data_IF_707353361089
#
_entry.id   IF_707353361089
#
_cell.length_a   1.000
_cell.length_b   1.000
_cell.length_c   1.000
_cell.angle_alpha   90.00
_cell.angle_beta   90.00
_cell.angle_gamma   90.00
#
_symmetry.space_group_name_H-M   'P 1'
#
loop_
_entity.id
_entity.type
_entity.pdbx_description
1 polymer ?
#
# COMPACT_ATOMS: atom_id res chain seq x y z
N UNK A 1 7.63 -21.54 10.96
CA UNK A 1 7.19 -20.85 9.97
C UNK A 1 5.86 -21.03 9.27
N UNK A 2 4.80 -21.87 9.86
CA UNK A 2 3.63 -22.11 9.42
C UNK A 2 2.86 -21.17 10.24
N UNK A 3 2.91 -21.04 11.58
CA UNK A 3 1.76 -20.00 12.33
C UNK A 3 1.98 -18.65 11.72
N UNK A 4 3.33 -17.94 11.26
CA UNK A 4 3.64 -16.65 10.51
C UNK A 4 2.78 -16.94 9.56
N UNK A 5 2.80 -17.64 8.47
CA UNK A 5 2.44 -17.58 7.09
C UNK A 5 0.37 -17.55 7.37
N UNK A 6 -0.09 -18.08 8.53
CA UNK A 6 -1.17 -18.19 8.63
C UNK A 6 -1.64 -17.26 9.24
N UNK A 7 -1.00 -16.30 10.21
CA UNK A 7 -1.31 -15.03 10.91
C UNK A 7 -0.86 -13.55 9.71
N UNK A 8 -0.39 -14.01 8.92
CA UNK A 8 -0.12 -13.21 7.81
C UNK A 8 -1.25 -13.06 6.70
N UNK A 9 -1.63 -14.18 6.02
CA UNK A 9 -3.16 -14.49 5.69
C UNK A 9 -4.67 -13.88 5.92
N UNK A 10 -4.74 -14.54 7.42
CA UNK A 10 -5.48 -13.65 8.51
C UNK A 10 -5.77 -11.80 8.35
N UNK A 11 -4.61 -11.60 8.66
CA UNK A 11 -4.27 -9.96 8.86
C UNK A 11 -4.49 -9.72 6.82
N UNK A 12 -3.98 -10.28 5.78
CA UNK A 12 -4.36 -9.88 4.56
C UNK A 12 -5.93 -10.17 4.71
N UNK A 13 -6.69 -10.99 4.28
CA UNK A 13 -8.22 -11.10 4.72
C UNK A 13 -8.91 -10.39 5.48
N UNK A 14 -8.65 -9.93 6.54
CA UNK A 14 -8.91 -8.95 7.45
C UNK A 14 -8.44 -7.51 6.63
N UNK A 15 -7.67 -7.02 6.30
CA UNK A 15 -7.64 -5.89 5.64
C UNK A 15 -8.46 -6.06 4.39
N UNK A 16 -8.70 -6.70 3.55
CA UNK A 16 -9.37 -6.74 2.13
C UNK A 16 -10.62 -7.15 2.59
N UNK A 17 -10.94 -7.55 3.66
CA UNK A 17 -12.49 -7.99 4.22
C UNK A 17 -13.44 -6.54 4.49
N UNK A 18 -12.43 -5.59 5.54
CA UNK A 18 -13.11 -4.39 6.07
C UNK A 18 -12.74 -3.26 5.17
N UNK A 19 -11.52 -3.36 4.32
CA UNK A 19 -12.01 -1.98 3.12
C UNK A 19 -12.65 -1.98 2.10
N UNK A 20 -13.38 -3.68 2.29
CA UNK A 20 -14.65 -3.83 1.03
C UNK A 20 -15.77 -3.50 2.36
N UNK A 21 -16.19 -3.84 3.12
CA UNK A 21 -16.95 -3.26 4.19
C UNK A 21 -17.35 -2.02 4.36
N UNK A 22 -16.13 -1.26 4.31
CA UNK A 22 -15.84 0.49 4.62
C UNK A 22 -16.36 1.13 3.67
N UNK A 23 -16.20 0.53 2.50
CA UNK A 23 -16.55 1.20 0.79
C UNK A 23 -17.94 0.30 0.96
N UNK A 24 -18.98 -0.31 1.05
CA UNK A 24 -19.96 -0.73 0.96
C UNK A 24 -20.76 0.21 2.05
N UNK A 25 -20.34 0.70 3.47
CA UNK A 25 -20.83 1.11 4.28
C UNK A 25 -20.89 3.05 3.52
N UNK A 26 -19.59 3.13 2.89
CA UNK A 26 -19.70 4.73 2.40
C UNK A 26 -20.15 5.00 1.13
N UNK A 27 -20.58 3.99 0.58
CA UNK A 27 -20.88 4.15 -1.25
C UNK A 27 -22.59 3.73 -1.10
N UNK A 28 -22.88 3.03 -0.20
CA UNK A 28 -24.32 2.28 -0.70
C UNK A 28 -25.42 2.58 0.87
N UNK A 29 -24.43 2.25 2.62
CA UNK A 29 -25.14 2.75 3.48
C UNK A 29 -25.54 4.20 3.97
N UNK A 30 -24.13 4.77 3.70
CA UNK A 30 -24.36 6.40 4.01
C UNK A 30 -24.99 7.06 3.35
N UNK A 31 -24.83 6.74 1.91
CA UNK A 31 -25.89 8.04 0.81
C UNK A 31 -27.40 7.56 1.22
N UNK A 32 -27.95 6.86 1.82
CA UNK A 32 -29.04 6.26 1.94
C UNK A 32 -29.76 6.12 3.29
N UNK A 33 -30.21 7.96 4.07
CA UNK A 33 -30.61 7.59 5.61
C UNK A 33 -31.91 7.06 5.29
N UNK A 34 -32.76 6.45 4.73
CA UNK A 34 -33.67 5.80 5.05
C UNK A 34 -33.57 4.17 5.49
N UNK A 35 -32.09 3.73 4.37
CA UNK A 35 -31.87 2.68 4.75
C UNK A 35 -31.27 2.52 6.17
N UNK A 36 -30.20 3.93 6.83
CA UNK A 36 -30.28 3.58 8.35
C UNK A 36 -31.10 3.68 9.12
N UNK A 37 -32.09 4.83 9.04
CA UNK A 37 -33.47 4.89 9.67
C UNK A 37 -34.03 3.32 9.95
N UNK A 38 -33.79 2.04 8.98
CA UNK A 38 -34.57 1.24 9.01
C UNK A 38 -33.75 0.10 9.28
N UNK A 39 -32.35 -0.43 9.72
CA UNK A 39 -31.56 -0.75 10.12
C UNK A 39 -31.97 -1.89 10.95
N UNK A 40 -31.87 -3.47 10.58
CA UNK A 40 -32.49 -3.93 11.98
C UNK A 40 -31.35 -3.91 13.22
N UNK A 41 -31.47 -4.01 14.54
CA UNK A 41 -30.51 -4.12 15.83
C UNK A 41 -28.97 -4.62 15.39
N UNK A 42 -28.97 -5.40 14.87
CA UNK A 42 -27.41 -6.06 14.14
C UNK A 42 -27.05 -4.85 13.25
N UNK A 43 -27.82 -4.76 12.40
CA UNK A 43 -27.21 -3.55 11.16
C UNK A 43 -27.08 -2.30 11.78
N UNK A 44 -27.44 -1.53 12.93
CA UNK A 44 -27.57 -0.55 13.55
C UNK A 44 -25.76 -0.40 14.96
N UNK A 45 -25.84 -1.86 15.00
CA UNK A 45 -24.25 -2.17 15.71
C UNK A 45 -23.77 -2.04 14.64
N UNK A 46 -23.40 -2.94 13.71
CA UNK A 46 -22.34 -3.23 12.44
C UNK A 46 -22.20 -1.58 11.87
N UNK A 47 -23.09 -0.89 12.09
CA UNK A 47 -23.23 0.79 11.33
C UNK A 47 -22.45 1.26 12.35
N UNK A 48 -22.22 1.19 13.37
CA UNK A 48 -22.01 2.20 14.21
C UNK A 48 -20.68 1.95 14.59
N UNK A 49 -20.24 0.25 14.54
CA UNK A 49 -18.47 0.05 14.54
C UNK A 49 -18.04 0.43 13.73
N UNK A 50 -18.93 0.50 12.13
CA UNK A 50 -17.69 0.92 10.70
C UNK A 50 -18.15 2.21 11.00
N UNK A 51 -18.74 2.98 11.61
CA UNK A 51 -18.53 4.56 11.59
C UNK A 51 -17.29 5.12 12.67
N UNK A 52 -16.91 4.07 13.71
CA UNK A 52 -15.95 4.54 14.18
C UNK A 52 -14.89 4.05 14.54
N UNK A 53 -14.82 2.50 13.84
CA UNK A 53 -13.49 1.64 13.81
C UNK A 53 -13.21 1.16 12.69
N UNK A 54 -14.21 1.14 11.26
CA UNK A 54 -13.59 0.71 9.92
C UNK A 54 -12.84 1.23 9.47
N UNK A 55 -12.48 2.52 9.40
CA UNK A 55 -11.02 3.12 9.24
C UNK A 55 -9.93 2.67 9.62
N UNK A 56 -9.95 2.62 11.36
CA UNK A 56 -9.03 2.10 11.83
C UNK A 56 -8.39 0.52 11.65
N UNK A 57 -9.32 -0.53 11.30
CA UNK A 57 -9.56 -1.79 11.13
C UNK A 57 -8.46 -2.09 10.11
N UNK A 58 -8.92 -1.57 8.64
CA UNK A 58 -8.53 -1.91 7.67
C UNK A 58 -6.67 -0.75 7.65
N UNK A 59 -6.71 -0.20 7.96
CA UNK A 59 -5.65 0.56 8.08
C UNK A 59 -4.28 -0.55 8.86
N UNK A 60 -4.74 -0.89 10.16
CA UNK A 60 -4.03 -1.83 10.66
C UNK A 60 -3.90 -3.05 10.19
N UNK A 61 -4.93 -4.41 9.78
CA UNK A 61 -4.44 -4.95 8.90
C UNK A 61 -3.80 -4.89 8.06
N UNK A 62 -3.56 -3.61 7.71
CA UNK A 62 -2.71 -3.39 6.41
C UNK A 62 -1.63 -3.93 6.81
N UNK A 63 -1.26 -2.65 7.57
CA UNK A 63 0.04 -2.68 8.62
C UNK A 63 0.64 -3.81 8.62
N UNK A 64 -0.44 -5.10 9.78
CA UNK A 64 0.54 -6.04 10.51
C UNK A 64 0.57 -6.96 9.21
N UNK A 65 -0.15 -6.93 7.97
CA UNK A 65 -0.48 -7.59 7.23
C UNK A 65 1.44 -8.11 6.59
N UNK A 66 1.46 -5.85 6.46
CA UNK A 66 3.55 -5.92 5.64
C UNK A 66 4.21 -6.24 6.93
N UNK A 67 3.98 -6.14 7.97
CA UNK A 67 5.09 -6.23 9.18
C UNK A 67 5.26 -7.38 9.22
N UNK A 68 4.36 -8.36 9.04
CA UNK A 68 4.19 -9.86 8.89
C UNK A 68 5.11 -10.83 8.00
N UNK A 69 4.47 -9.96 6.53
CA UNK A 69 4.92 -10.43 5.66
C UNK A 69 6.35 -9.91 5.13
N UNK A 70 7.03 -8.71 5.58
CA UNK A 70 8.19 -7.95 6.04
C UNK A 70 9.25 -9.30 6.85
N UNK A 71 8.89 -9.38 8.32
CA UNK A 71 9.31 -10.11 8.91
C UNK A 71 9.65 -11.80 8.53
N UNK A 72 8.79 -12.32 7.81
CA UNK A 72 8.42 -13.47 6.99
C UNK A 72 10.08 -13.35 5.52
N UNK A 73 9.54 -12.80 5.31
CA UNK A 73 10.00 -12.35 3.60
C UNK A 73 11.90 -11.62 3.71
N UNK A 74 11.77 -10.57 4.32
CA UNK A 74 12.98 -9.62 4.33
C UNK A 74 13.90 -9.74 6.07
N UNK A 75 12.95 -10.33 7.01
CA UNK A 75 13.44 -10.74 8.07
C UNK A 75 13.55 -8.94 9.33
N UNK A 76 13.56 -9.30 10.40
CA UNK A 76 12.81 -8.37 11.20
C UNK A 76 13.82 -7.51 11.67
N UNK A 77 15.14 -7.49 11.24
CA UNK A 77 15.91 -5.99 10.56
C UNK A 77 15.35 -5.14 9.88
N UNK A 78 15.27 -6.23 8.76
CA UNK A 78 15.23 -5.25 7.33
C UNK A 78 13.44 -4.48 7.47
N UNK A 79 12.78 -5.02 7.97
CA UNK A 79 11.41 -4.93 8.29
C UNK A 79 11.74 -3.54 9.23
N UNK A 80 12.04 -3.57 10.36
CA UNK A 80 11.99 -2.32 11.29
C UNK A 80 13.33 -1.02 10.71
N UNK A 81 13.85 -1.33 9.73
CA UNK A 81 14.74 -0.48 9.63
C UNK A 81 13.94 0.57 8.30
N UNK A 82 13.04 -0.34 7.72
CA UNK A 82 12.02 0.51 6.69
C UNK A 82 10.95 0.93 7.33
N UNK A 83 10.53 0.20 8.67
CA UNK A 83 9.30 0.38 9.63
C UNK A 83 9.30 1.80 10.25
N UNK A 84 10.61 1.94 11.08
CA UNK A 84 10.96 3.34 12.11
C UNK A 84 11.00 3.91 11.35
N UNK A 85 11.52 4.57 10.37
CA UNK A 85 11.92 5.44 9.66
C UNK A 85 10.54 5.87 8.59
N UNK A 86 9.77 5.03 8.12
CA UNK A 86 8.70 5.51 7.68
C UNK A 86 7.71 5.88 8.82
N UNK A 87 7.51 5.49 9.81
CA UNK A 87 6.53 5.91 10.40
C UNK A 87 6.79 7.27 11.42
N UNK A 88 8.16 7.63 11.44
CA UNK A 88 8.30 8.53 12.29
C UNK A 88 8.41 10.22 11.17
N UNK A 89 9.22 9.27 10.30
CA UNK A 89 9.79 10.96 9.21
C UNK A 89 8.45 11.05 8.30
N UNK A 90 7.00 9.98 7.88
CA UNK A 90 5.64 10.46 7.75
C UNK A 90 4.72 11.12 8.85
N UNK A 91 4.76 10.77 10.17
CA UNK A 91 4.47 11.11 11.05
C UNK A 91 5.32 12.75 11.70
N UNK A 92 6.16 12.97 11.57
CA UNK A 92 7.09 14.17 11.46
C UNK A 92 6.38 15.31 10.29
N UNK A 93 6.19 14.39 9.06
CA UNK A 93 6.11 15.59 7.81
C UNK A 93 4.90 15.78 8.13
N UNK A 94 3.21 14.99 8.52
CA UNK A 94 2.30 14.77 8.78
C UNK A 94 1.87 15.90 10.00
N UNK A 95 2.54 16.10 11.52
CA UNK A 95 2.42 17.01 12.19
C UNK A 95 3.01 18.56 11.63
N UNK A 96 4.21 18.26 10.66
CA UNK A 96 4.74 19.50 10.12
C UNK A 96 3.40 20.28 8.88
N UNK A 97 2.77 19.53 7.97
CA UNK A 97 1.26 19.67 7.95
C UNK A 97 0.69 20.23 7.79
N UNK A 98 -0.18 19.87 9.05
CA UNK A 98 -1.29 20.33 9.69
C UNK A 98 -0.66 21.52 10.65
N UNK A 99 0.46 21.77 10.49
CA UNK A 99 0.70 22.64 12.02
C UNK A 99 1.16 24.00 11.74
N UNK A 100 1.73 24.14 9.90
CA UNK A 100 2.25 24.82 9.07
C UNK A 100 1.92 24.59 7.77
N UNK A 101 1.46 23.94 7.24
CA UNK A 101 1.44 24.05 5.71
C UNK A 101 2.04 23.28 4.70
N UNK A 102 2.93 22.79 4.87
CA UNK A 102 3.79 22.31 4.46
C UNK A 102 4.21 20.81 5.34
N UNK A 103 4.56 19.66 3.79
CA UNK A 103 4.50 19.70 2.90
C UNK A 103 3.43 19.99 1.62
N UNK A 104 2.08 19.70 2.53
CA UNK A 104 1.19 18.74 1.73
C UNK A 104 0.09 19.98 1.68
N UNK A 105 0.23 21.18 1.95
CA UNK A 105 -0.53 22.06 2.27
C UNK A 105 -1.51 22.31 3.79
N UNK A 106 -2.35 23.52 3.96
CA UNK A 106 -3.40 23.58 5.45
C UNK A 106 -4.31 22.60 4.92
N UNK A 107 -4.52 21.58 5.40
CA UNK A 107 -5.60 20.87 6.03
C UNK A 107 -5.54 20.67 7.52
N UNK A 108 -6.79 19.90 7.88
CA UNK A 108 -7.09 19.28 9.28
C UNK A 108 -7.55 17.59 8.79
N UNK A 109 -6.93 16.80 9.86
CA UNK A 109 -7.81 15.64 9.95
C UNK A 109 -8.92 15.77 10.66
N UNK A 110 -10.25 15.18 10.21
CA UNK A 110 -11.27 15.22 10.94
C UNK A 110 -11.42 13.94 11.95
N UNK A 111 -12.97 13.39 11.92
CA UNK A 111 -12.53 12.14 13.32
C UNK A 111 -13.15 10.93 11.87
N UNK A 112 -13.38 9.64 12.48
CA UNK A 112 -13.00 7.98 11.54
C UNK A 112 -12.07 7.15 11.45
N UNK A 113 -10.38 7.83 11.81
CA UNK A 113 -9.26 7.29 11.91
C UNK A 113 -8.59 7.05 12.84
N UNK A 114 -9.02 6.97 13.67
CA UNK A 114 -8.63 7.41 15.47
C UNK A 114 -8.00 8.09 16.32
N UNK A 115 -7.35 7.79 17.40
CA UNK A 115 -7.06 8.70 17.96
C UNK A 115 -6.27 9.71 17.30
N UNK A 116 -5.98 11.18 18.05
CA UNK A 116 -5.17 11.91 17.01
C UNK A 116 -3.83 12.23 18.40
N UNK A 117 -2.60 12.11 17.42
CA UNK A 117 -1.18 12.28 18.06
C UNK A 117 -1.09 13.58 17.75
N UNK A 118 -0.85 14.05 19.42
CA UNK A 118 -0.80 15.78 19.53
C UNK A 118 -2.26 16.55 19.13
N UNK A 119 -2.99 15.65 19.24
CA UNK A 119 -4.37 16.26 18.95
C UNK A 119 -4.71 16.57 17.04
N UNK A 120 -3.65 16.30 16.36
CA UNK A 120 -3.43 16.93 14.72
C UNK A 120 -3.66 15.92 13.91
N UNK A 121 -3.02 14.12 13.85
CA UNK A 121 -2.76 13.66 12.85
C UNK A 121 -3.08 12.35 13.55
N UNK A 122 -3.89 11.52 13.38
CA UNK A 122 -4.71 10.15 13.76
C UNK A 122 -3.44 9.41 13.73
N UNK A 123 -3.38 8.42 14.80
CA UNK A 123 -2.08 7.66 14.26
C UNK A 123 -2.02 6.53 13.67
N UNK A 124 -3.13 6.30 12.65
CA UNK A 124 -3.33 4.99 11.90
C UNK A 124 -2.85 5.57 10.33
N UNK A 125 -2.46 6.60 10.27
CA UNK A 125 -1.93 7.74 8.94
C UNK A 125 -0.66 7.18 8.69
N UNK A 126 0.87 7.50 9.66
CA UNK A 126 1.73 6.97 9.82
C UNK A 126 1.91 5.05 9.46
N UNK A 127 1.12 4.75 9.80
CA UNK A 127 0.83 2.88 9.45
C UNK A 127 0.80 2.98 8.72
N UNK A 128 -0.28 3.59 7.62
CA UNK A 128 -0.71 3.93 6.36
C UNK A 128 0.80 4.53 5.23
N UNK A 129 1.72 5.21 5.58
CA UNK A 129 2.05 5.75 5.05
C UNK A 129 3.79 4.15 5.46
N UNK A 130 3.90 3.56 5.95
CA UNK A 130 4.54 2.31 5.72
C UNK A 130 4.12 1.52 5.58
N UNK A 131 2.90 0.68 5.44
CA UNK A 131 2.17 -0.42 4.38
C UNK A 131 2.30 -0.18 2.88
N UNK A 132 1.84 0.96 2.70
CA UNK A 132 1.95 1.33 1.16
C UNK A 132 3.66 1.97 0.70
N UNK A 133 4.06 2.70 1.63
CA UNK A 133 5.37 2.68 1.40
C UNK A 133 6.30 1.40 0.75
N UNK A 134 6.07 0.87 2.05
CA UNK A 134 6.83 -0.52 1.82
C UNK A 134 6.69 -1.44 0.35
N UNK A 135 5.44 -1.64 0.30
CA UNK A 135 4.41 -1.97 -0.75
C UNK A 135 4.98 -1.51 -2.31
N UNK A 136 5.42 -0.43 -2.68
CA UNK A 136 5.76 0.68 -3.69
C UNK A 136 6.75 0.71 -3.78
N UNK A 137 7.92 0.81 -2.69
CA UNK A 137 8.83 0.54 -2.96
C UNK A 137 9.51 -1.18 -3.29
N UNK A 138 8.99 -2.27 -2.74
CA UNK A 138 9.13 -3.83 -3.20
C UNK A 138 8.50 -4.13 -4.49
N UNK A 139 7.76 -3.26 -5.03
CA UNK A 139 7.22 -3.85 -5.89
C UNK A 139 8.35 -3.03 -7.38
N UNK A 140 8.61 -1.60 -7.45
CA UNK A 140 9.58 -0.95 -8.45
C UNK A 140 10.94 -1.83 -8.21
N UNK A 141 11.73 -1.61 -7.63
CA UNK A 141 12.04 -2.63 -6.71
C UNK A 141 12.34 -3.80 -7.52
N UNK A 142 11.96 -4.55 -7.14
CA UNK A 142 11.86 -6.12 -7.92
C UNK A 142 11.53 -6.03 -9.26
N UNK A 143 10.43 -5.61 -9.76
CA UNK A 143 10.51 -5.30 -11.21
C UNK A 143 11.69 -4.51 -11.74
N UNK A 144 12.11 -4.14 -11.35
CA UNK A 144 13.84 -3.51 -11.76
C UNK A 144 14.84 -4.44 -11.52
N UNK A 145 14.20 -5.39 -10.94
CA UNK A 145 15.24 -6.20 -10.93
C UNK A 145 16.63 -6.28 -10.47
N UNK A 146 16.59 -5.04 -8.82
CA UNK A 146 17.26 -4.77 -8.45
C UNK A 146 18.29 -5.80 -7.30
N UNK A 147 19.67 -5.78 -6.92
CA UNK A 147 20.36 -6.54 -6.42
C UNK A 147 21.48 -5.83 -5.74
N UNK A 148 22.04 -6.27 -4.84
CA UNK A 148 23.02 -5.80 -3.83
C UNK A 148 24.30 -5.72 -4.80
N UNK A 149 24.94 -4.09 -4.78
CA UNK A 149 25.98 -3.71 -5.54
C UNK A 149 25.67 -2.89 -7.03
N UNK A 150 24.17 -3.00 -7.27
CA UNK A 150 23.95 -2.01 -8.06
C UNK A 150 24.17 -0.70 -8.74
N UNK A 151 24.62 -0.02 -9.49
CA UNK A 151 24.24 0.68 -10.23
C UNK A 151 23.53 1.82 -9.51
N UNK A 152 24.10 3.30 -8.66
CA UNK A 152 23.16 3.91 -8.19
C UNK A 152 21.99 4.38 -8.61
N UNK A 153 22.22 4.57 -9.90
CA UNK A 153 21.12 4.93 -10.77
C UNK A 153 20.07 4.14 -11.05
N UNK A 154 20.64 2.98 -10.99
CA UNK A 154 19.02 1.74 -10.98
C UNK A 154 18.36 2.25 -9.38
N UNK A 155 19.51 1.87 -8.20
CA UNK A 155 18.76 2.27 -7.08
C UNK A 155 17.86 3.45 -6.92
N UNK A 156 18.12 4.82 -7.71
CA UNK A 156 17.61 5.71 -7.75
C UNK A 156 16.02 5.98 -8.35
N UNK A 157 16.65 5.13 -9.74
CA UNK A 157 14.98 4.82 -10.72
C UNK A 157 14.27 4.03 -9.45
N UNK A 158 14.61 2.85 -8.89
CA UNK A 158 13.29 2.43 -7.86
C UNK A 158 12.35 3.48 -6.66
N UNK A 159 13.86 4.02 -6.12
CA UNK A 159 13.03 5.03 -4.79
C UNK A 159 12.26 6.34 -6.03
N UNK A 160 12.40 6.60 -7.05
CA UNK A 160 11.66 7.12 -7.67
C UNK A 160 10.42 6.48 -8.36
N UNK A 161 10.34 5.51 -9.03
CA UNK A 161 8.73 4.74 -9.15
C UNK A 161 8.11 4.32 -7.99
N UNK A 162 8.92 3.96 -6.90
CA UNK A 162 8.27 3.78 -5.68
C UNK A 162 7.27 4.48 -5.14
N UNK A 163 8.42 6.06 -5.30
CA UNK A 163 7.64 7.65 -4.73
C UNK A 163 6.35 7.47 -6.06
N UNK A 164 6.39 7.56 -6.90
CA UNK A 164 5.66 7.89 -7.82
C UNK A 164 4.16 7.06 -8.06
N UNK A 165 4.71 5.72 -7.91
CA UNK A 165 3.55 4.15 -7.36
C UNK A 165 2.80 4.85 -6.14
N UNK A 166 3.08 5.31 -5.07
CA UNK A 166 2.36 6.05 -3.41
C UNK A 166 2.08 7.54 -4.32
N UNK A 167 2.28 8.32 -5.09
CA UNK A 167 1.72 9.13 -4.97
C UNK A 167 0.74 9.15 -6.00
N UNK A 168 0.70 8.02 -6.70
CA UNK A 168 -0.38 7.91 -8.14
C UNK A 168 -1.39 7.02 -7.00
N UNK A 169 -1.55 6.58 -5.94
CA UNK A 169 -2.56 5.65 -5.24
C UNK A 169 -3.03 7.50 -4.30
N UNK A 170 -2.53 8.42 -4.39
CA UNK A 170 -2.94 9.63 -3.33
C UNK A 170 -3.85 10.27 -4.26
N UNK A 171 -3.68 10.24 -5.62
CA UNK A 171 -4.55 11.25 -6.62
C UNK A 171 -5.70 10.45 -6.72
N UNK A 172 -6.17 8.95 -6.04
CA UNK A 172 -7.40 8.80 -6.08
C UNK A 172 -8.41 8.89 -4.63
N UNK A 173 -7.09 8.74 -3.56
CA UNK A 173 -7.54 8.56 -2.35
C UNK A 173 -7.70 10.19 -1.49
N UNK A 174 -7.18 11.21 -2.17
CA UNK A 174 -7.31 12.48 -1.56
C UNK A 174 -8.58 12.91 -1.82
N UNK A 175 -8.89 12.72 -3.51
CA UNK A 175 -10.19 13.06 -3.65
C UNK A 175 -11.41 12.49 -2.69
N UNK A 176 -11.50 11.00 -2.80
CA UNK A 176 -11.98 10.55 -1.85
C UNK A 176 -12.42 10.43 -0.67
N UNK A 177 -11.34 11.08 -0.10
CA UNK A 177 -11.25 11.23 1.49
C UNK A 177 -11.53 12.83 2.00
N UNK A 178 -11.46 13.63 0.97
CA UNK A 178 -11.46 15.12 1.35
C UNK A 178 -12.79 16.42 0.29
N UNK A 179 -13.31 15.18 -0.99
CA UNK A 179 -14.00 15.77 -1.63
C UNK A 179 -15.92 15.12 -1.38
N UNK A 180 -15.30 14.07 -1.13
CA UNK A 180 -16.65 12.97 -0.88
C UNK A 180 -17.37 13.43 0.56
N UNK A 181 -19.23 13.02 0.23
CA UNK A 181 -19.95 13.17 1.27
C UNK A 181 -19.46 13.32 2.64
N UNK A 182 -18.66 12.16 3.04
CA UNK A 182 -18.02 12.05 4.58
C UNK A 182 -16.42 12.04 3.87
N UNK A 183 -15.93 13.06 4.62
CA UNK A 183 -14.78 13.63 4.39
C UNK A 183 -14.07 13.36 5.66
N UNK A 184 -12.90 12.76 5.62
CA UNK A 184 -11.87 12.54 6.94
C UNK A 184 -11.08 13.36 6.78
N UNK A 185 -10.88 14.26 5.99
CA UNK A 185 -9.54 15.28 5.92
C UNK A 185 -10.26 16.40 5.46
N UNK A 186 -9.87 17.69 5.52
CA UNK A 186 -10.51 19.13 5.02
C UNK A 186 -9.25 20.15 4.18
N UNK A 187 -9.12 20.20 3.28
CA UNK A 187 -8.28 21.20 3.18
C UNK A 187 -8.63 22.20 3.41
N UNK A 188 -8.03 23.56 4.12
CA UNK A 188 -8.46 25.05 4.37
C UNK A 188 -8.40 25.70 3.58
N UNK A 189 -7.48 25.59 2.16
CA UNK A 189 -7.76 26.27 1.22
C UNK A 189 -8.11 25.61 -0.26
N UNK A 190 -8.34 26.36 -1.27
CA UNK A 190 -9.11 25.82 -2.54
C UNK A 190 -7.61 25.52 -3.21
N UNK A 191 -7.15 24.38 -3.41
CA UNK A 191 -6.24 23.58 -4.22
C UNK A 191 -6.37 23.90 -5.82
N UNK A 192 -4.97 23.60 -6.45
CA UNK A 192 -5.71 23.94 -8.14
C UNK A 192 -5.94 22.47 -8.34
N UNK A 193 -5.12 21.50 -8.23
CA UNK A 193 -5.79 19.95 -8.48
C UNK A 193 -7.26 19.60 -7.96
N UNK A 194 -8.28 20.08 -8.12
CA UNK A 194 -9.33 19.59 -7.78
C UNK A 194 -9.59 19.57 -6.03
N UNK A 195 -9.43 21.23 -5.98
CA UNK A 195 -9.61 21.31 -4.51
C UNK A 195 -8.32 20.99 -3.56
N UNK A 196 -7.31 19.98 -4.33
CA UNK A 196 -6.12 19.73 -3.68
C UNK A 196 -5.09 20.33 -4.35
N UNK A 197 -4.19 21.19 -3.22
CA UNK A 197 -2.96 22.04 -3.63
C UNK A 197 -1.98 21.29 -4.35
N UNK A 198 -1.07 21.79 -5.40
CA UNK A 198 -0.42 20.93 -6.04
C UNK A 198 0.37 20.52 -5.02
N UNK A 199 1.23 21.34 -4.17
CA UNK A 199 2.49 21.05 -2.88
C UNK A 199 2.09 19.55 -2.29
N UNK A 200 0.55 19.45 -1.95
CA UNK A 200 0.50 17.96 -1.78
C UNK A 200 1.03 16.92 -2.59
N UNK A 201 0.46 16.88 -3.70
CA UNK A 201 1.29 16.09 -4.71
C UNK A 201 2.92 15.96 -4.52
N UNK A 202 3.83 17.04 -4.72
CA UNK A 202 5.11 16.94 -4.12
C UNK A 202 5.67 17.08 -2.98
N UNK A 203 4.40 16.80 -1.87
CA UNK A 203 4.55 16.87 -0.49
C UNK A 203 5.24 15.05 -0.21
N UNK A 204 3.52 14.78 -1.43
CA UNK A 204 3.40 13.09 -0.83
C UNK A 204 4.68 12.69 -1.25
N UNK A 205 5.30 12.94 -3.10
CA UNK A 205 6.05 12.58 -3.51
C UNK A 205 7.91 12.36 -2.48
N UNK A 206 7.57 13.88 -2.06
CA UNK A 206 9.06 14.05 -1.38
C UNK A 206 9.31 13.07 0.01
N UNK A 207 8.06 13.30 0.88
CA UNK A 207 7.32 12.33 2.07
C UNK A 207 8.58 10.86 1.71
N UNK A 208 7.28 10.55 0.80
CA UNK A 208 7.58 9.40 -0.01
C UNK A 208 9.56 8.50 -0.03
N UNK A 209 9.81 9.59 -0.61
CA UNK A 209 11.00 9.34 -1.78
C UNK A 209 11.89 9.17 -0.62
N UNK A 210 11.99 10.19 0.84
CA UNK A 210 12.93 10.77 2.05
C UNK A 210 12.82 9.11 2.41
N UNK A 211 11.71 8.90 3.40
CA UNK A 211 12.05 7.63 4.16
C UNK A 211 12.45 6.19 2.76
N UNK A 212 11.66 6.26 1.80
CA UNK A 212 12.31 5.14 1.53
C UNK A 212 13.50 4.81 1.01
N UNK A 213 14.18 6.13 0.87
CA UNK A 213 15.88 6.18 0.88
C UNK A 213 16.48 6.10 1.81
N UNK A 214 15.90 6.51 2.73
CA UNK A 214 16.77 5.89 4.54
C UNK A 214 16.25 4.43 4.60
N UNK A 215 15.41 3.78 4.03
CA UNK A 215 15.07 2.49 4.43
C UNK A 215 16.45 1.60 3.29
N UNK A 216 15.79 1.89 1.99
CA UNK A 216 17.04 1.51 0.94
C UNK A 216 18.40 1.56 1.31
N UNK A 217 18.89 3.03 2.25
CA UNK A 217 20.58 3.10 2.79
C UNK A 217 20.54 2.36 3.73
N UNK A 218 19.69 1.64 4.55
CA UNK A 218 19.93 0.57 5.62
C UNK A 218 19.58 -1.01 5.40
N UNK A 219 19.05 -0.65 4.26
CA UNK A 219 19.15 -2.16 3.45
C UNK A 219 19.76 -2.19 2.69
N UNK A 220 21.13 -1.79 2.61
CA UNK A 220 22.54 -1.28 1.52
C UNK A 220 23.27 -2.31 1.63
N UNK A 221 23.56 -3.12 2.73
CA UNK A 221 24.49 -4.22 2.80
C UNK A 221 23.27 -5.62 3.11
N UNK A 222 22.57 -5.25 2.80
CA UNK A 222 21.14 -6.56 3.04
C UNK A 222 20.95 -7.60 1.33
N UNK A 223 21.05 -8.76 1.13
CA UNK A 223 20.42 -8.82 -0.68
C UNK A 223 19.09 -8.85 -0.39
N UNK A 224 18.19 -8.49 -0.94
CA UNK A 224 17.11 -8.82 -1.14
C UNK A 224 17.06 -8.99 -2.25
N UNK A 225 16.55 -10.21 -2.86
CA UNK A 225 15.65 -10.50 -4.05
C UNK A 225 14.37 -11.63 -3.78
N UNK A 226 13.61 -11.00 -4.20
CA UNK A 226 12.21 -11.04 -4.25
C UNK A 226 11.43 -11.53 -5.62
N UNK A 227 10.65 -13.06 -5.45
CA UNK A 227 10.19 -13.52 -6.93
C UNK A 227 9.09 -12.50 -6.92
N UNK A 228 7.88 -13.09 -8.08
CA UNK A 228 6.84 -12.57 -8.55
C UNK A 228 5.82 -13.38 -7.37
N UNK A 229 5.96 -14.70 -7.03
CA UNK A 229 4.93 -14.91 -5.82
C UNK A 229 5.23 -14.02 -4.52
N UNK A 230 6.29 -13.66 -4.50
CA UNK A 230 6.40 -12.94 -3.33
C UNK A 230 6.00 -11.60 -2.99
N UNK A 231 6.01 -11.35 -4.24
CA UNK A 231 5.19 -10.08 -4.43
C UNK A 231 3.73 -9.80 -4.63
N UNK A 232 3.13 -11.05 -4.77
CA UNK A 232 1.76 -11.30 -4.79
C UNK A 232 1.26 -10.77 -3.25
N UNK A 233 1.45 -10.56 -2.34
CA UNK A 233 0.73 -10.11 -0.83
C UNK A 233 0.86 -8.35 -0.79
N UNK A 234 2.55 -7.82 -1.28
CA UNK A 234 2.19 -6.25 -1.63
C UNK A 234 1.00 -5.77 -2.63
N UNK A 235 1.21 -6.62 -3.80
CA UNK A 235 0.32 -6.44 -4.77
C UNK A 235 -1.33 -6.32 -4.05
N UNK A 236 -1.72 -7.17 -3.79
CA UNK A 236 -3.08 -7.38 -3.38
C UNK A 236 -3.20 -5.81 -2.38
N UNK A 237 -2.25 -5.67 -1.21
CA UNK A 237 -2.97 -4.58 -0.97
C UNK A 237 -2.60 -3.29 -1.51
N UNK A 238 -1.34 -3.17 -2.34
CA UNK A 238 -1.66 -1.92 -3.27
C UNK A 238 -3.41 -1.65 -4.27
N UNK A 239 -3.69 -3.16 -4.63
CA UNK A 239 -4.87 -2.80 -5.43
C UNK A 239 -5.65 -2.99 -4.62
N UNK A 240 -6.05 -3.51 -3.77
CA UNK A 240 -6.98 -3.34 -2.48
C UNK A 240 -7.15 -1.79 -2.26
N UNK A 241 -6.56 -1.40 -1.34
CA UNK A 241 -6.05 0.31 -1.35
C UNK A 241 -6.38 1.71 -2.11
N UNK A 242 -5.79 0.88 -3.31
CA UNK A 242 -5.79 1.77 -4.61
C UNK A 242 -7.89 1.80 -5.08
N UNK A 243 -8.07 0.33 -5.35
CA UNK A 243 -9.60 0.15 -5.42
C UNK A 243 -10.32 0.84 -4.99
N UNK A 244 -10.29 0.82 -2.91
CA UNK A 244 -10.55 1.60 -2.25
C UNK A 244 -11.15 3.20 -2.42
N UNK A 245 -10.08 3.74 -2.56
CA UNK A 245 -9.91 5.27 -3.63
C UNK A 245 -10.45 5.54 -4.64
N UNK A 246 -10.26 4.82 -5.67
CA UNK A 246 -10.47 4.77 -6.54
C UNK A 246 -12.26 4.58 -6.75
N UNK A 247 -12.77 3.68 -6.34
CA UNK A 247 -14.19 3.18 -6.05
C UNK A 247 -15.16 4.24 -5.94
N UNK A 248 -14.93 4.88 -4.84
CA UNK A 248 -15.18 6.50 -3.97
C UNK A 248 -15.32 7.53 -5.27
N UNK A 249 -13.91 7.86 -5.37
CA UNK A 249 -13.70 8.88 -6.58
C UNK A 249 -14.70 9.09 -7.66
N UNK A 250 -14.84 7.52 -8.48
CA UNK A 250 -15.59 7.68 -9.34
C UNK A 250 -16.94 7.20 -8.83
N UNK A 251 -17.55 6.92 -7.87
CA UNK A 251 -18.76 6.90 -7.84
C UNK A 251 -19.81 8.13 -6.82
N UNK A 252 -18.62 8.83 -6.21
CA UNK A 252 -19.47 9.93 -5.54
C UNK A 252 -19.12 10.81 -5.93
N UNK A 253 -17.97 11.35 -6.36
CA UNK A 253 -17.63 12.49 -7.14
C UNK A 253 -17.66 12.84 -8.44
N UNK A 254 -17.22 13.89 -8.76
CA UNK A 254 -18.09 14.56 -9.82
C UNK A 254 -17.08 13.92 -11.25
N UNK A 255 -17.84 13.54 -12.55
CA UNK A 255 -17.13 12.95 -13.45
C UNK A 255 -15.37 14.18 -14.25
N UNK A 256 -15.02 14.99 -13.41
CA UNK A 256 -13.59 15.65 -13.88
C UNK A 256 -12.95 14.92 -13.16
N UNK A 257 -13.29 14.13 -12.13
CA UNK A 257 -12.53 13.59 -11.26
C UNK A 257 -11.76 12.27 -12.06
N UNK A 258 -12.83 11.68 -12.98
CA UNK A 258 -12.36 10.73 -13.99
C UNK A 258 -10.77 10.59 -14.76
N UNK A 259 -10.38 12.17 -14.70
CA UNK A 259 -9.29 12.40 -15.33
C UNK A 259 -7.33 12.09 -14.16
N UNK A 260 -7.88 12.64 -12.85
CA UNK A 260 -7.01 12.22 -11.89
C UNK A 260 -7.24 10.50 -11.81
N UNK A 261 -7.70 9.96 -12.17
CA UNK A 261 -8.33 7.97 -11.87
C UNK A 261 -7.25 7.90 -13.14
N UNK A 262 -7.73 8.56 -14.10
CA UNK A 262 -7.05 8.06 -15.55
C UNK A 262 -5.82 7.62 -15.30
N UNK A 263 -5.01 9.24 -14.80
CA UNK A 263 -3.56 8.94 -14.06
C UNK A 263 -3.45 8.29 -13.21
N UNK A 264 -3.78 7.91 -11.91
CA UNK A 264 -3.55 7.54 -10.85
C UNK A 264 -3.34 5.73 -11.77
N UNK A 265 -4.35 5.12 -12.33
CA UNK A 265 -3.81 4.04 -13.47
C UNK A 265 -3.32 3.98 -13.86
N UNK A 266 -3.15 5.04 -14.57
CA UNK A 266 -1.49 5.12 -15.65
C UNK A 266 -0.21 5.24 -15.18
N UNK A 267 -0.04 5.31 -14.14
CA UNK A 267 1.28 5.93 -13.17
C UNK A 267 1.17 4.78 -11.57
N UNK A 268 -0.15 4.45 -11.47
CA UNK A 268 0.02 3.32 -10.29
C UNK A 268 -0.39 1.73 -11.05
N UNK A 269 -1.35 1.67 -11.17
CA UNK A 269 -1.71 0.14 -11.46
C UNK A 269 -0.98 -0.66 -12.36
N UNK A 270 -1.08 0.44 -13.54
CA UNK A 270 -0.30 -0.48 -14.82
C UNK A 270 1.33 -0.67 -14.33
N UNK A 271 1.91 0.47 -13.93
CA UNK A 271 3.28 0.25 -13.63
C UNK A 271 3.34 -1.06 -12.62
N UNK A 272 2.50 -0.77 -11.38
CA UNK A 272 2.58 -1.99 -10.42
C UNK A 272 2.73 -3.36 -10.75
N UNK A 273 1.41 -3.48 -12.04
CA UNK A 273 1.26 -5.18 -12.61
C UNK A 273 2.35 -5.24 -13.11
N UNK A 274 2.89 -4.09 -14.13
CA UNK A 274 4.48 -4.36 -14.80
C UNK A 274 5.31 -4.94 -14.47
N UNK A 275 5.46 -4.39 -12.57
CA UNK A 275 6.66 -4.77 -11.95
C UNK A 275 6.14 -5.65 -11.36
N UNK A 276 5.53 -5.99 -10.98
CA UNK A 276 5.06 -7.35 -10.11
C UNK A 276 5.19 -8.64 -11.40
N UNK A 277 5.08 -8.28 -12.79
CA UNK A 277 5.43 -9.22 -13.74
C UNK A 277 6.60 -9.15 -13.88
N UNK A 278 7.24 -8.31 -14.00
CA UNK A 278 8.76 -8.09 -14.36
C UNK A 278 9.71 -9.27 -13.31
N UNK A 279 8.84 -9.04 -12.07
CA UNK A 279 10.16 -10.08 -10.94
C UNK A 279 10.45 -11.34 -11.14
N UNK A 280 11.31 -12.02 -11.23
CA UNK A 280 11.69 -13.30 -11.24
C UNK A 280 10.65 -14.51 -10.81
N UNK A 281 10.56 -15.20 -11.80
CA UNK A 281 9.52 -16.25 -11.34
C UNK A 281 10.61 -17.31 -10.14
N UNK A 282 9.62 -18.40 -9.19
CA UNK A 282 10.44 -18.82 -8.57
C UNK A 282 10.47 -20.40 -9.11
N UNK A 283 11.81 -20.33 -9.42
CA UNK A 283 12.19 -21.60 -10.14
C UNK A 283 11.94 -22.99 -9.34
N UNK A 284 11.06 -23.13 -8.23
CA UNK A 284 10.58 -24.34 -7.73
C UNK A 284 9.23 -24.66 -8.63
N UNK A 285 8.67 -23.78 -9.56
CA UNK A 285 7.42 -24.43 -10.17
C UNK A 285 7.62 -25.31 -11.49
N UNK A 286 9.31 -25.05 -12.00
CA UNK A 286 9.98 -25.63 -12.96
C UNK A 286 10.36 -27.03 -13.29
N UNK A 287 10.89 -27.21 -12.43
CA UNK A 287 11.51 -28.51 -11.89
C UNK A 287 10.45 -29.62 -11.80
N UNK A 288 9.64 -29.00 -10.78
CA UNK A 288 8.30 -29.89 -10.53
C UNK A 288 7.55 -30.30 -11.84
N UNK A 289 7.86 -29.88 -12.79
CA UNK A 289 6.54 -29.93 -14.32
C UNK A 289 7.69 -30.73 -15.45
N UNK A 290 8.70 -30.78 -14.96
CA UNK A 290 9.83 -31.92 -15.82
C UNK A 290 9.51 -33.27 -14.99
N UNK A 291 8.88 -34.06 -15.87
CA UNK A 291 9.32 -35.58 -15.19
C UNK A 291 10.52 -36.12 -15.24
N UNK A 292 11.24 -36.83 -13.82
CA UNK A 292 12.55 -36.79 -13.76
C UNK A 292 12.66 -38.19 -14.23
N UNK A 293 13.26 -37.85 -15.69
CA UNK A 293 13.75 -38.75 -16.80
C UNK A 293 14.97 -39.62 -15.91
N UNK A 294 15.20 -40.10 -15.08
CA UNK A 294 16.00 -41.24 -14.54
C UNK A 294 16.35 -42.15 -15.63
N UNK A 295 17.26 -41.82 -16.16
CA UNK A 295 17.46 -42.90 -17.21
C UNK A 295 19.26 -43.16 -16.35
N UNK A 296 19.10 -43.93 -16.04
CA UNK A 296 20.71 -44.87 -14.89
C UNK A 296 21.51 -45.47 -16.54
N UNK A 297 22.20 -44.63 -17.41
CA UNK A 297 23.27 -45.82 -18.37
C UNK A 297 23.83 -47.30 -17.28
N UNK A 298 23.18 -48.30 -16.76
CA UNK A 298 23.88 -48.96 -16.47
C UNK A 298 25.23 -49.44 -17.60
N UNK A 299 27.18 -49.76 -17.37
CA UNK A 299 28.00 -50.42 -17.65
C UNK A 299 27.85 -51.36 -19.11
N UNK A 300 27.50 -51.19 -20.23
CA UNK A 300 27.59 -52.47 -20.77
C UNK A 300 29.35 -52.89 -20.76
N UNK A 301 29.67 -53.54 -20.17
CA UNK A 301 30.82 -54.80 -20.56
C UNK A 301 30.97 -54.88 -21.85
N UNK A 302 32.12 -54.68 -22.64
CA UNK A 302 32.63 -55.13 -24.21
C UNK A 302 33.74 -56.56 -23.32
N UNK A 303 33.12 -57.44 -23.61
CA UNK A 303 33.85 -58.53 -23.65
C UNK A 303 34.35 -59.00 -25.30
N UNK A 304 36.31 -58.80 -25.10
CA UNK A 304 36.58 -59.18 -26.62
C UNK A 304 36.52 -60.46 -26.75
N UNK A 305 36.04 -60.24 -28.04
CA UNK A 305 37.16 -61.79 -28.40
C UNK A 305 37.23 -61.18 -30.46
#
# INVERSE_FOLDING_TARGET
>A
MKHKSIAERFCLTAHVVSTLFGLAGLLFILPNPELVANLPPMGMKLFSWGMTAGGITYIVFGAATLALYGYRTLGLGTTLAFMIPSVLLSLSSELLGTSTGFPFGHYQYLSGLGYKIAGLVPFTIPLSWFYMGLTCYLLARAGLKLTMGDRWGRQLAALALGAVLLTAWDLVLDPAMSQAPFPFWQFQEVGEFFGMPYRNLVGWMGTGLVFMSVGAFLWRRTPIALSRSQLTVPLIVYLTNFFFGAAITVVELDARFLFPTALSILFGVIPALIFWWNAKPSLETMESLLPSDNINPSPVEVAAK
#
